data_IF_927283417844
#
_entry.id   IF_927283417844
#
_cell.length_a   1.000
_cell.length_b   1.000
_cell.length_c   1.000
_cell.angle_alpha   90.00
_cell.angle_beta   90.00
_cell.angle_gamma   90.00
#
_symmetry.space_group_name_H-M   'P 1'
#
loop_
_entity.id
_entity.type
_entity.pdbx_description
1 polymer ?
#
# COMPACT_ATOMS: atom_id res chain seq x y z
N UNK A 1 -9.44 11.07 -69.27
CA UNK A 1 -9.65 11.75 -67.62
C UNK A 1 -8.92 10.89 -66.75
N UNK A 2 -7.30 11.13 -66.37
CA UNK A 2 -6.73 11.05 -65.69
C UNK A 2 -6.25 11.43 -64.32
N UNK A 3 -7.12 10.52 -63.61
CA UNK A 3 -7.38 11.21 -62.25
C UNK A 3 -6.17 10.35 -61.08
N UNK A 4 -4.68 11.59 -61.08
CA UNK A 4 -3.66 11.17 -60.09
C UNK A 4 -4.32 10.88 -58.58
N UNK A 5 -4.12 10.17 -58.05
CA UNK A 5 -4.63 10.17 -56.56
C UNK A 5 -3.33 10.44 -55.78
N UNK A 6 -3.75 11.78 -55.00
CA UNK A 6 -2.83 12.37 -53.97
C UNK A 6 -2.80 11.20 -52.87
N UNK A 7 -1.60 10.59 -52.50
CA UNK A 7 -1.98 9.94 -51.25
C UNK A 7 -0.83 10.99 -50.05
N UNK A 8 -2.12 11.58 -49.08
CA UNK A 8 -1.66 12.17 -48.04
C UNK A 8 -0.89 11.26 -47.07
N UNK A 9 0.41 11.46 -46.60
CA UNK A 9 1.10 10.65 -45.71
C UNK A 9 0.42 10.95 -43.84
N UNK A 10 -0.52 10.59 -43.00
CA UNK A 10 -0.77 11.26 -41.98
C UNK A 10 0.15 10.52 -40.96
N UNK A 11 1.12 11.59 -40.50
CA UNK A 11 2.11 11.38 -39.53
C UNK A 11 1.85 10.88 -38.31
N UNK A 12 1.53 9.66 -38.09
CA UNK A 12 0.89 9.06 -36.60
C UNK A 12 2.30 9.42 -35.50
N UNK A 13 2.09 10.47 -35.14
CA UNK A 13 2.81 10.74 -33.40
C UNK A 13 2.67 9.43 -32.61
N UNK A 14 3.11 9.07 -32.48
CA UNK A 14 3.08 7.51 -31.52
C UNK A 14 3.51 8.34 -30.20
N UNK A 15 2.86 8.50 -29.38
CA UNK A 15 2.92 8.33 -28.14
C UNK A 15 3.50 7.76 -27.46
N UNK A 16 4.58 8.02 -26.83
CA UNK A 16 5.91 6.99 -26.38
C UNK A 16 5.17 6.57 -25.19
N UNK A 17 4.77 5.43 -24.74
CA UNK A 17 4.35 4.89 -23.84
C UNK A 17 5.69 4.63 -22.74
N UNK A 18 5.99 5.63 -21.44
CA UNK A 18 7.00 5.43 -20.57
C UNK A 18 6.88 4.01 -20.16
N UNK A 19 7.71 3.00 -20.21
CA UNK A 19 7.52 2.30 -19.66
C UNK A 19 8.32 2.51 -17.84
N UNK A 20 7.80 2.80 -16.98
CA UNK A 20 8.51 3.19 -15.83
C UNK A 20 8.85 2.30 -15.43
N UNK A 21 10.57 1.53 -15.42
CA UNK A 21 11.40 0.83 -14.18
C UNK A 21 10.89 1.24 -12.73
N UNK A 22 10.67 0.43 -12.08
CA UNK A 22 10.67 0.83 -10.44
C UNK A 22 11.62 1.20 -9.76
N UNK A 23 11.13 1.72 -8.91
CA UNK A 23 12.49 3.37 -8.26
C UNK A 23 12.86 2.37 -7.56
N UNK A 24 14.21 2.35 -7.07
CA UNK A 24 14.83 1.92 -5.93
C UNK A 24 15.36 3.35 -4.96
N UNK A 25 14.53 2.97 -3.74
CA UNK A 25 14.93 3.59 -2.43
C UNK A 25 15.55 2.89 -1.65
N UNK A 26 17.19 2.41 -1.13
CA UNK A 26 18.00 1.53 -1.01
C UNK A 26 18.65 1.75 0.47
N UNK A 27 19.03 1.41 1.47
CA UNK A 27 19.56 1.84 2.84
C UNK A 27 20.27 0.48 3.20
N UNK A 28 21.60 0.23 3.39
CA UNK A 28 22.50 -0.61 3.26
C UNK A 28 22.01 -2.22 2.88
N UNK A 29 21.87 -3.26 3.45
CA UNK A 29 20.89 -4.60 2.54
C UNK A 29 19.54 -4.25 2.09
N UNK A 30 19.18 -3.44 2.25
CA UNK A 30 17.69 -3.18 2.42
C UNK A 30 17.09 -2.10 1.07
N UNK A 31 16.41 -2.92 -0.02
CA UNK A 31 15.94 -2.03 -1.37
C UNK A 31 14.55 -2.15 -0.83
N UNK A 32 13.74 -1.05 -1.03
CA UNK A 32 12.11 -0.53 -1.69
C UNK A 32 12.20 -0.49 -2.94
N UNK A 33 11.71 -1.33 -3.85
CA UNK A 33 11.31 -1.70 -5.29
C UNK A 33 9.96 -0.77 -5.55
N UNK A 34 9.79 0.03 -6.28
CA UNK A 34 8.71 1.15 -5.70
C UNK A 34 8.25 1.19 -7.52
N UNK A 35 6.92 0.69 -7.72
CA UNK A 35 6.07 1.34 -9.34
C UNK A 35 5.41 2.04 -8.54
N UNK A 36 5.59 3.53 -9.19
CA UNK A 36 4.62 4.66 -8.65
C UNK A 36 3.15 4.52 -9.88
N UNK A 37 3.44 3.53 -10.60
CA UNK A 37 1.93 3.57 -11.68
C UNK A 37 1.22 2.67 -11.11
N UNK A 38 1.15 1.54 -10.03
CA UNK A 38 0.79 0.46 -10.21
C UNK A 38 0.49 0.65 -7.90
N UNK A 39 1.52 1.42 -7.49
CA UNK A 39 2.07 1.95 -6.12
C UNK A 39 2.21 -0.26 -5.85
N UNK A 40 2.88 -1.25 -6.55
CA UNK A 40 3.41 -2.79 -6.21
C UNK A 40 4.58 -1.77 -5.45
N UNK A 41 4.75 -2.24 -4.18
CA UNK A 41 6.17 -2.41 -3.73
C UNK A 41 6.41 -3.75 -3.26
N UNK A 42 7.97 -3.90 -3.46
CA UNK A 42 8.49 -5.18 -3.33
C UNK A 42 10.17 -4.40 -2.27
N UNK A 43 10.15 -5.23 -0.88
CA UNK A 43 11.41 -5.40 -0.21
C UNK A 43 12.43 -6.49 -0.65
N UNK A 44 13.72 -6.16 -1.01
CA UNK A 44 14.50 -6.70 -1.34
C UNK A 44 15.73 -6.22 -0.17
N UNK A 45 16.07 -7.69 1.01
CA UNK A 45 16.83 -7.91 2.18
C UNK A 45 17.52 -8.85 1.60
N UNK A 46 19.14 -9.12 1.59
CA UNK A 46 20.11 -9.94 0.97
C UNK A 46 19.18 -10.34 -0.02
N UNK A 47 18.80 -11.79 -0.13
CA UNK A 47 18.72 -12.74 -0.36
C UNK A 47 17.19 -13.12 -0.36
N UNK A 48 16.67 -12.01 0.04
CA UNK A 48 15.29 -12.58 0.55
C UNK A 48 14.55 -11.40 -0.29
N UNK A 49 13.17 -11.63 -0.95
CA UNK A 49 11.87 -10.62 -1.18
C UNK A 49 10.78 -10.62 -0.42
N UNK A 50 10.49 -9.59 -0.01
CA UNK A 50 8.83 -9.68 0.45
C UNK A 50 7.86 -8.80 0.37
N UNK A 51 6.99 -8.79 -0.37
CA UNK A 51 5.81 -8.03 -0.89
C UNK A 51 5.14 -7.25 -0.02
N UNK A 52 5.71 -5.90 0.18
CA UNK A 52 5.45 -5.06 0.91
C UNK A 52 3.78 -4.99 0.54
N UNK A 53 3.31 -4.11 -0.93
CA UNK A 53 2.14 -4.08 -1.59
C UNK A 53 2.30 -4.50 -2.91
N UNK A 54 0.85 -5.85 -3.20
CA UNK A 54 0.85 -6.22 -4.89
C UNK A 54 0.52 -4.96 -5.56
N UNK A 55 0.61 -5.02 -6.63
CA UNK A 55 0.26 -3.92 -7.67
C UNK A 55 -0.81 -3.97 -8.28
N UNK A 56 -1.50 -2.85 -8.22
CA UNK A 56 -3.07 -2.51 -8.58
C UNK A 56 -2.77 -1.99 -9.99
N UNK A 57 -4.36 -1.85 -10.60
CA UNK A 57 -4.48 -0.66 -11.74
C UNK A 57 -3.42 0.02 -12.06
N UNK A 58 -3.08 -0.04 -13.12
CA UNK A 58 -1.73 1.02 -13.76
C UNK A 58 -2.65 2.67 -13.56
N UNK A 59 -1.74 3.33 -13.65
CA UNK A 59 -2.38 4.78 -13.18
C UNK A 59 -1.13 5.60 -14.00
N UNK A 60 -1.49 7.14 -14.93
CA UNK A 60 -0.70 7.91 -14.72
C UNK A 60 -0.27 8.46 -13.24
N UNK A 61 1.17 8.98 -13.44
CA UNK A 61 1.12 9.87 -12.34
C UNK A 61 2.55 10.92 -12.81
N UNK A 62 2.74 11.58 -12.04
CA UNK A 62 3.79 12.83 -11.79
C UNK A 62 5.23 12.55 -11.16
N UNK A 63 6.11 12.39 -11.40
CA UNK A 63 7.50 12.21 -10.32
C UNK A 63 7.38 14.27 -9.77
N UNK A 64 7.56 14.01 -8.70
CA UNK A 64 7.94 15.61 -8.07
C UNK A 64 9.19 15.91 -7.45
N UNK A 65 9.35 14.60 -6.57
CA UNK A 65 10.50 14.43 -6.35
C UNK A 65 11.17 12.99 -6.46
N UNK A 66 12.37 12.98 -6.83
CA UNK A 66 13.49 12.05 -6.37
C UNK A 66 14.29 11.95 -6.62
N UNK A 67 15.22 11.14 -5.07
CA UNK A 67 16.43 11.42 -4.33
C UNK A 67 16.90 9.40 -4.21
N UNK A 68 18.04 9.70 -3.21
CA UNK A 68 18.56 8.10 -2.56
C UNK A 68 17.24 7.06 -1.66
N UNK A 69 17.17 8.48 -0.87
CA UNK A 69 16.22 8.08 0.73
C UNK A 69 14.56 8.41 0.14
N UNK A 70 14.10 9.27 -0.91
CA UNK A 70 12.59 9.82 -0.89
C UNK A 70 12.48 9.96 -2.44
N UNK A 71 11.01 9.17 -2.55
CA UNK A 71 10.21 9.33 -3.49
C UNK A 71 8.94 10.22 -3.72
N UNK A 72 8.59 11.45 -4.19
CA UNK A 72 7.82 12.10 -4.26
C UNK A 72 6.76 11.82 -5.80
N UNK A 73 5.65 12.19 -5.81
CA UNK A 73 4.74 11.83 -6.70
C UNK A 73 3.59 11.88 -6.94
N UNK A 74 2.56 12.48 -7.65
CA UNK A 74 1.09 12.47 -7.69
C UNK A 74 0.60 11.46 -8.44
N UNK A 75 -0.43 10.88 -7.93
CA UNK A 75 -0.90 9.70 -8.74
C UNK A 75 -2.92 9.85 -8.67
N UNK A 76 -3.57 10.27 -9.51
CA UNK A 76 -4.72 10.43 -9.77
C UNK A 76 -5.20 11.46 -8.60
N UNK A 77 -4.64 12.65 -8.43
CA UNK A 77 -4.81 13.84 -7.64
C UNK A 77 -4.48 13.60 -5.78
N UNK A 78 -3.33 12.28 -5.93
CA UNK A 78 -2.81 11.98 -4.59
C UNK A 78 -1.64 12.23 -4.55
N UNK A 79 -0.78 13.15 -3.73
CA UNK A 79 0.46 13.54 -3.32
C UNK A 79 1.14 12.04 -2.33
N UNK A 80 1.98 11.28 -3.27
CA UNK A 80 2.73 10.27 -2.72
C UNK A 80 3.73 9.95 -2.28
N UNK A 81 4.43 10.00 -1.07
CA UNK A 81 5.48 10.28 -0.69
C UNK A 81 6.07 8.74 0.10
N UNK A 82 7.08 8.19 -0.48
CA UNK A 82 8.06 7.24 0.14
C UNK A 82 9.07 7.84 0.52
N UNK A 83 9.52 7.51 1.81
CA UNK A 83 11.11 8.06 2.63
C UNK A 83 11.35 7.11 3.65
N UNK A 84 12.84 6.77 2.86
CA UNK A 84 13.88 5.68 4.01
C UNK A 84 13.46 5.92 5.28
N UNK A 85 13.16 5.85 5.96
CA UNK A 85 12.95 5.36 7.75
C UNK A 85 13.68 4.52 8.62
N UNK A 86 14.93 4.55 8.56
CA UNK A 86 15.84 3.85 9.73
C UNK A 86 15.58 2.35 9.36
N UNK A 87 16.08 1.90 7.85
CA UNK A 87 15.62 0.60 7.50
C UNK A 87 14.48 -0.03 7.64
N UNK A 88 13.61 1.13 7.46
CA UNK A 88 12.24 0.92 7.59
C UNK A 88 11.56 1.81 6.33
N UNK A 89 10.43 2.02 6.02
CA UNK A 89 10.25 2.73 5.10
C UNK A 89 8.90 3.82 5.35
N UNK A 90 9.05 4.51 5.10
CA UNK A 90 7.33 5.98 5.82
C UNK A 90 6.78 6.04 4.39
N UNK A 91 5.28 5.72 4.04
CA UNK A 91 4.55 6.04 3.12
C UNK A 91 3.51 7.20 3.67
N UNK A 92 3.47 8.06 2.62
CA UNK A 92 2.27 9.13 3.10
C UNK A 92 1.85 9.42 1.53
N UNK A 93 0.54 9.50 1.85
CA UNK A 93 -0.84 9.92 0.96
C UNK A 93 -1.21 11.33 1.67
N UNK A 94 -1.29 12.23 0.48
CA UNK A 94 -2.46 13.29 0.92
C UNK A 94 -3.31 14.02 -0.31
N UNK A 95 -4.29 13.85 -0.38
CA UNK A 95 -5.12 14.63 -1.42
C UNK A 95 -4.72 16.26 -1.55
N UNK A 96 -4.63 15.89 -2.82
CA UNK A 96 -4.10 17.34 -3.61
C UNK A 96 -5.21 17.68 -4.56
N UNK A 97 -6.57 17.45 -4.15
CA UNK A 97 -7.63 18.54 -4.38
C UNK A 97 -8.62 18.62 -3.59
N UNK A 98 -9.33 20.27 -3.48
CA UNK A 98 -10.53 20.02 -2.90
C UNK A 98 -11.56 19.37 -2.91
N UNK A 99 -12.26 18.95 -2.00
CA UNK A 99 -13.36 17.97 -2.17
C UNK A 99 -14.77 18.66 -1.94
N UNK A 100 -15.49 18.49 -2.45
CA UNK A 100 -16.78 18.69 -1.76
C UNK A 100 -17.36 18.05 -0.96
N UNK A 101 -18.89 18.44 -0.72
CA UNK A 101 -19.47 17.59 0.41
C UNK A 101 -20.11 16.08 -0.08
N UNK A 102 -20.35 16.15 -1.46
CA UNK A 102 -20.53 14.74 -1.70
C UNK A 102 -19.43 13.60 -2.36
N UNK A 103 -18.27 14.59 -3.08
CA UNK A 103 -17.28 13.83 -3.41
C UNK A 103 -15.91 13.16 -1.89
N UNK A 104 -15.45 11.50 -2.66
CA UNK A 104 -14.49 11.40 -1.84
C UNK A 104 -13.93 10.72 -2.50
N UNK A 105 -12.53 10.97 -1.84
CA UNK A 105 -10.99 10.11 -2.76
C UNK A 105 -10.93 9.29 -2.02
N UNK A 106 -10.38 7.51 -2.53
CA UNK A 106 -9.87 7.21 -1.76
C UNK A 106 -8.41 6.47 -2.20
N UNK A 107 -7.51 5.80 -1.32
CA UNK A 107 -6.60 5.18 -1.73
C UNK A 107 -6.31 3.88 -1.12
N UNK A 108 -6.39 2.59 -2.10
CA UNK A 108 -5.66 1.45 -1.34
C UNK A 108 -4.23 1.36 -1.06
N UNK A 109 -4.05 1.08 -0.28
CA UNK A 109 -2.47 0.43 -0.07
C UNK A 109 -2.27 0.27 1.80
N UNK A 110 -1.48 -0.60 2.23
CA UNK A 110 -1.26 -1.66 1.61
C UNK A 110 -2.22 -3.18 0.59
N UNK A 111 -2.29 -3.51 -0.41
CA UNK A 111 -2.45 -4.85 -0.68
C UNK A 111 -0.84 -6.09 -0.16
N UNK A 112 -1.64 -6.86 0.73
CA UNK A 112 -0.68 -7.47 1.70
C UNK A 112 -1.15 -8.60 1.03
N UNK A 113 -0.11 -9.68 0.14
CA UNK A 113 -0.52 -10.87 -0.55
C UNK A 113 0.41 -11.84 -0.35
N UNK A 114 0.91 -13.31 -0.39
CA UNK A 114 1.56 -14.06 -0.90
C UNK A 114 2.11 -14.43 1.43
N UNK A 115 1.59 -13.66 2.01
CA UNK A 115 2.05 -13.96 3.26
C UNK A 115 1.65 -15.22 3.78
N UNK A 116 2.35 -16.24 4.70
CA UNK A 116 2.14 -17.25 5.18
C UNK A 116 0.72 -16.92 6.46
N UNK A 117 0.31 -16.10 7.17
CA UNK A 117 0.13 -15.51 7.99
C UNK A 117 -0.19 -13.66 8.26
N UNK A 118 -1.57 -13.55 8.92
CA UNK A 118 -1.48 -12.01 9.51
C UNK A 118 -2.02 -12.11 11.22
N UNK A 119 -1.13 -11.39 11.80
CA UNK A 119 -1.13 -11.44 13.06
C UNK A 119 -1.74 -9.93 13.25
N UNK A 120 -3.43 -9.88 13.42
CA UNK A 120 -3.87 -8.50 13.69
C UNK A 120 -4.04 -8.87 14.99
N UNK A 121 -4.11 -6.91 15.52
CA UNK A 121 -4.88 -6.91 16.99
C UNK A 121 -6.08 -6.46 16.44
N UNK A 122 -6.72 -7.62 16.05
CA UNK A 122 -8.34 -7.70 16.55
C UNK A 122 -8.96 -8.68 17.07
N UNK A 123 -9.61 -8.14 18.04
CA UNK A 123 -10.42 -9.10 19.53
C UNK A 123 -8.97 -8.96 20.82
N UNK A 124 -8.69 -10.28 20.81
CA UNK A 124 -7.28 -10.99 22.08
C UNK A 124 -6.14 -10.75 20.99
N UNK A 125 -5.93 -10.70 19.75
CA UNK A 125 -5.01 -11.13 18.41
C UNK A 125 -5.42 -12.18 18.03
N UNK A 126 -5.54 -11.99 16.72
CA UNK A 126 -5.84 -13.02 15.56
C UNK A 126 -4.41 -13.22 14.95
N UNK A 127 -4.47 -14.45 14.72
CA UNK A 127 -3.05 -15.29 13.92
C UNK A 127 -3.92 -16.02 12.64
N UNK A 128 -3.69 -15.35 11.86
CA UNK A 128 -4.45 -16.31 10.65
C UNK A 128 -3.80 -16.43 9.79
N UNK A 129 -3.57 -17.60 9.81
CA UNK A 129 -3.05 -18.81 8.70
C UNK A 129 -3.49 -18.99 7.41
N UNK A 130 -2.94 -17.89 6.15
CA UNK A 130 -3.74 -17.46 4.92
C UNK A 130 -3.91 -18.68 4.17
N UNK A 131 -3.52 -19.54 4.35
CA UNK A 131 -4.12 -20.66 3.35
C UNK A 131 -4.65 -21.77 3.94
N UNK A 132 -5.52 -21.51 5.12
CA UNK A 132 -6.83 -22.57 5.92
C UNK A 132 -8.06 -22.19 5.46
N UNK A 133 -8.91 -23.25 4.82
CA UNK A 133 -9.82 -23.25 4.17
C UNK A 133 -11.19 -22.05 4.63
N UNK A 134 -10.88 -22.73 6.07
CA UNK A 134 -12.15 -22.53 7.17
C UNK A 134 -11.29 -20.31 7.41
N UNK A 135 -10.53 -20.11 7.91
CA UNK A 135 -10.12 -18.53 7.29
C UNK A 135 -10.84 -18.29 6.22
N UNK A 136 -10.29 -18.80 4.91
CA UNK A 136 -10.51 -18.13 3.51
C UNK A 136 -11.91 -18.14 3.30
N UNK A 137 -12.79 -18.91 3.83
CA UNK A 137 -14.09 -19.13 3.86
C UNK A 137 -14.36 -17.67 4.43
N UNK A 138 -14.21 -17.99 6.11
CA UNK A 138 -14.85 -17.33 6.58
C UNK A 138 -14.98 -15.39 6.43
N UNK A 139 -13.62 -15.23 6.04
CA UNK A 139 -13.25 -13.75 5.58
C UNK A 139 -13.54 -13.13 4.40
N UNK A 140 -13.49 -14.41 3.57
CA UNK A 140 -13.84 -14.02 1.90
C UNK A 140 -15.65 -14.07 2.11
N UNK A 141 -16.08 -14.27 2.66
CA UNK A 141 -17.92 -14.08 2.73
C UNK A 141 -18.16 -13.37 3.54
N UNK A 142 -17.30 -13.34 4.40
CA UNK A 142 -18.29 -11.71 6.06
C UNK A 142 -17.79 -10.55 5.47
N UNK A 143 -16.38 -10.37 4.60
CA UNK A 143 -15.88 -9.52 4.15
C UNK A 143 -15.49 -8.73 2.95
N UNK A 144 -16.13 -7.45 2.43
CA UNK A 144 -15.55 -7.09 0.73
C UNK A 144 -15.17 -5.74 1.10
N UNK A 145 -14.97 -5.30 -0.34
CA UNK A 145 -15.26 -3.92 -0.90
C UNK A 145 -16.00 -3.06 -0.62
N UNK A 146 -17.77 -3.59 -0.55
CA UNK A 146 -18.63 -3.45 -0.16
C UNK A 146 -18.94 -3.17 1.37
N UNK A 147 -18.91 -4.27 1.76
CA UNK A 147 -19.28 -4.66 3.19
C UNK A 147 -17.33 -4.64 3.75
N UNK A 148 -16.55 -3.46 3.96
CA UNK A 148 -15.34 -3.69 4.90
C UNK A 148 -15.32 -3.60 6.38
N UNK A 149 -14.40 -4.46 6.91
CA UNK A 149 -14.20 -3.92 8.28
C UNK A 149 -13.44 -2.40 8.36
N UNK A 150 -14.15 -1.85 9.47
CA UNK A 150 -13.51 -0.40 9.65
C UNK A 150 -12.55 -0.33 10.48
N UNK A 151 -11.70 0.57 10.22
CA UNK A 151 -10.33 0.47 11.03
C UNK A 151 -10.15 0.59 12.21
N UNK A 152 -11.22 1.46 12.82
CA UNK A 152 -10.88 1.94 13.92
C UNK A 152 -12.18 1.00 15.15
N UNK A 153 -13.00 0.47 14.80
CA UNK A 153 -13.90 -0.72 15.17
C UNK A 153 -13.28 -2.07 15.55
N UNK A 154 -12.40 -2.59 14.17
CA UNK A 154 -11.90 -4.00 14.51
C UNK A 154 -10.40 -3.99 14.72
N UNK A 155 -9.77 -2.92 14.81
CA UNK A 155 -8.64 -2.99 15.27
C UNK A 155 -8.27 -2.51 16.72
N UNK A 156 -8.02 -3.31 17.51
CA UNK A 156 -7.20 -2.39 18.88
C UNK A 156 -6.12 -2.12 19.19
N UNK A 157 -5.43 -2.17 17.63
CA UNK A 157 -4.68 -1.11 17.96
C UNK A 157 -3.78 -0.99 16.51
N UNK A 158 -3.50 -0.08 16.03
CA UNK A 158 -3.60 0.85 14.58
C UNK A 158 -2.35 0.28 14.28
N UNK A 159 -1.96 -0.83 13.48
CA UNK A 159 -1.01 -1.55 12.94
C UNK A 159 -1.70 -2.92 12.22
N UNK A 160 -1.17 -3.56 11.16
CA UNK A 160 -0.99 -4.65 10.36
C UNK A 160 0.23 -5.42 10.16
N UNK A 161 -0.10 -6.68 10.63
CA UNK A 161 1.13 -7.69 10.28
C UNK A 161 1.11 -8.47 9.27
N UNK A 162 1.78 -9.42 8.28
CA UNK A 162 2.50 -10.53 7.52
C UNK A 162 3.30 -11.02 8.05
N UNK A 163 3.13 -12.04 8.22
CA UNK A 163 4.50 -13.29 8.41
C UNK A 163 4.68 -13.91 7.25
N UNK A 164 6.29 -14.05 7.10
CA UNK A 164 6.54 -14.48 5.88
C UNK A 164 7.73 -15.60 6.19
N UNK A 165 7.16 -16.66 7.57
CA UNK A 165 8.27 -17.66 7.94
C UNK A 165 8.51 -16.84 9.40
N UNK A 166 10.28 -16.73 9.63
CA UNK A 166 10.37 -15.95 10.48
C UNK A 166 10.69 -14.52 10.75
N UNK A 167 10.47 -14.00 9.07
CA UNK A 167 10.29 -12.86 8.98
C UNK A 167 8.86 -12.07 9.19
N UNK A 168 8.41 -10.67 9.63
CA UNK A 168 7.32 -10.13 9.48
C UNK A 168 6.98 -9.14 8.73
N UNK A 169 6.48 -8.36 7.83
CA UNK A 169 6.11 -6.87 7.25
C UNK A 169 5.14 -6.40 8.91
N UNK A 170 5.55 -5.28 9.17
CA UNK A 170 4.84 -4.42 10.26
C UNK A 170 4.50 -3.09 9.35
N UNK A 171 3.34 -2.79 9.66
CA UNK A 171 2.88 -2.08 8.86
C UNK A 171 1.98 -0.94 10.13
N UNK A 172 2.12 -0.24 10.82
CA UNK A 172 1.93 0.76 11.50
C UNK A 172 1.19 2.24 10.69
N UNK A 173 -0.06 2.60 11.24
CA UNK A 173 -1.15 3.15 10.70
C UNK A 173 -1.01 4.62 11.51
N UNK A 174 -0.59 5.77 10.33
CA UNK A 174 -0.51 6.56 11.14
C UNK A 174 -1.49 7.77 11.19
N UNK A 175 -2.63 7.80 11.03
CA UNK A 175 -3.63 8.49 11.20
C UNK A 175 -5.44 7.22 11.02
N UNK A 176 -5.72 7.11 11.96
CA UNK A 176 -6.93 5.66 12.37
C UNK A 176 -7.91 6.33 11.90
N UNK A 177 -8.16 7.17 11.78
CA UNK A 177 -9.64 7.79 10.93
C UNK A 177 -9.89 7.70 9.50
N UNK A 178 -11.14 6.83 9.37
CA UNK A 178 -11.77 6.94 7.47
C UNK A 178 -10.65 5.80 7.23
N UNK A 179 -10.36 4.67 7.83
CA UNK A 179 -10.00 3.95 7.41
C UNK A 179 -10.52 2.38 6.94
N UNK A 180 -10.49 1.75 5.99
CA UNK A 180 -11.53 0.25 6.25
C UNK A 180 -10.54 -1.05 4.99
N UNK A 181 -10.71 -2.14 6.04
CA UNK A 181 -9.78 -3.19 5.75
C UNK A 181 -10.97 -4.60 4.83
N UNK A 182 -10.55 -5.34 3.98
CA UNK A 182 -11.38 -6.57 3.40
C UNK A 182 -10.17 -7.55 3.15
N UNK A 183 -10.54 -8.59 3.14
CA UNK A 183 -9.69 -10.23 2.57
C UNK A 183 -9.92 -10.79 1.57
N UNK A 184 -9.77 -10.97 0.33
CA UNK A 184 -10.16 -11.72 -0.61
C UNK A 184 -8.54 -12.72 -0.63
N UNK A 185 -9.41 -13.92 -2.06
CA UNK A 185 -8.06 -14.84 -2.00
C UNK A 185 -9.01 -16.16 -1.80
N UNK A 186 -8.71 -17.23 -3.24
CA UNK A 186 -9.55 -18.62 -2.90
C UNK A 186 -8.48 -19.51 -2.60
N UNK A 187 -7.41 -19.36 -2.37
CA UNK A 187 -6.52 -20.58 -1.98
C UNK A 187 -5.33 -20.31 -0.96
N UNK A 188 -5.23 -18.74 -1.20
CA UNK A 188 -4.37 -17.66 0.00
C UNK A 188 -5.13 -16.03 0.36
N UNK A 189 -5.14 -16.21 1.73
CA UNK A 189 -5.73 -14.56 2.05
C UNK A 189 -4.89 -14.04 1.26
N UNK A 190 -5.82 -12.50 0.74
CA UNK A 190 -5.00 -11.04 0.74
C UNK A 190 -5.72 -10.05 1.59
N UNK A 191 -4.98 -9.26 2.14
CA UNK A 191 -5.58 -7.99 2.68
C UNK A 191 -5.05 -6.74 1.83
N UNK A 192 -6.67 -6.16 2.00
CA UNK A 192 -6.26 -4.96 1.40
C UNK A 192 -7.28 -3.61 1.86
N UNK A 193 -6.11 -2.99 2.26
CA UNK A 193 -6.32 -1.94 3.10
C UNK A 193 -6.61 -0.04 2.31
N UNK A 194 -7.98 0.53 2.69
CA UNK A 194 -8.16 1.52 1.93
C UNK A 194 -8.52 3.18 3.04
N UNK A 195 -7.80 3.80 2.79
CA UNK A 195 -8.21 5.53 2.88
C UNK A 195 -9.12 5.91 2.77
N UNK A 196 -9.92 6.76 2.86
CA UNK A 196 -11.17 7.46 2.24
C UNK A 196 -10.72 8.87 2.76
N UNK A 197 -10.36 9.57 2.33
CA UNK A 197 -10.11 11.06 1.70
C UNK A 197 -11.77 11.93 1.86
N UNK A 198 -12.29 12.92 2.53
CA UNK A 198 -13.43 13.35 2.37
C UNK A 198 -13.32 14.54 3.04
N UNK A 199 -14.53 15.49 2.68
CA UNK A 199 -14.66 16.89 3.33
C UNK A 199 -13.28 17.60 4.45
N UNK A 200 -13.81 16.90 5.57
CA UNK A 200 -13.46 16.72 7.18
C UNK A 200 -11.79 15.83 7.14
N UNK A 201 -11.29 15.59 6.19
CA UNK A 201 -9.84 14.94 6.55
C UNK A 201 -8.98 15.41 5.03
N UNK A 202 -10.06 15.79 4.24
CA UNK A 202 -8.80 16.40 2.96
C UNK A 202 -7.75 16.45 2.67
N UNK A 203 -7.24 17.54 3.61
CA UNK A 203 -5.82 18.21 3.97
C UNK A 203 -5.13 17.22 4.79
N UNK A 204 -5.68 15.90 5.46
CA UNK A 204 -4.76 15.48 6.39
C UNK A 204 -3.80 14.76 5.94
N UNK A 205 -2.45 14.10 5.76
CA UNK A 205 -2.28 12.93 5.38
C UNK A 205 -2.35 11.47 6.29
N UNK A 206 -2.52 10.38 5.11
CA UNK A 206 -2.80 9.13 5.63
C UNK A 206 -1.42 8.21 5.39
N UNK A 207 -0.96 7.77 5.94
CA UNK A 207 -0.19 6.71 5.80
C UNK A 207 0.59 5.75 6.96
N UNK A 208 1.35 4.97 6.28
CA UNK A 208 2.06 3.85 7.15
C UNK A 208 3.84 4.25 7.08
N UNK A 209 4.44 3.44 8.73
CA UNK A 209 5.40 3.24 9.04
C UNK A 209 5.47 1.60 9.18
N UNK A 210 6.50 1.40 7.90
CA UNK A 210 6.93 -0.16 7.31
C UNK A 210 8.11 -0.61 8.06
N UNK A 211 8.12 -1.53 8.72
CA UNK A 211 9.43 -2.45 9.22
C UNK A 211 9.00 -3.79 9.22
N UNK A 212 10.87 -4.85 8.89
CA UNK A 212 10.31 -5.69 8.74
C UNK A 212 10.60 -5.95 10.28
N UNK A 213 9.90 -7.39 11.15
CA UNK A 213 10.70 -7.74 12.43
C UNK A 213 10.79 -8.90 12.48
N UNK A 214 10.93 -9.50 13.19
CA UNK A 214 10.92 -11.08 13.87
C UNK A 214 9.57 -11.25 13.55
N UNK A 215 8.64 -12.40 12.91
CA UNK A 215 7.53 -13.17 13.35
C UNK A 215 7.32 -13.94 14.51
N UNK A 216 7.58 -12.69 15.65
CA UNK A 216 6.80 -13.62 16.77
C UNK A 216 5.75 -12.20 17.67
N UNK A 217 4.86 -12.47 17.95
CA UNK A 217 3.72 -11.53 18.74
C UNK A 217 3.69 -10.42 20.14
N UNK A 218 4.76 -11.05 20.87
CA UNK A 218 5.90 -10.01 21.30
C UNK A 218 6.59 -9.19 21.01
N UNK A 219 7.34 -9.57 20.10
CA UNK A 219 8.47 -8.73 18.88
C UNK A 219 7.40 -7.48 18.32
N UNK A 220 6.37 -8.13 17.98
CA UNK A 220 5.51 -7.40 17.10
C UNK A 220 4.99 -6.25 18.02
N UNK A 221 3.90 -6.79 19.49
CA UNK A 221 3.41 -5.76 20.39
C UNK A 221 4.09 -4.77 20.99
N UNK A 222 5.35 -5.37 21.44
CA UNK A 222 6.12 -4.71 22.01
C UNK A 222 6.89 -2.92 20.67
N UNK A 223 6.41 -3.44 19.54
CA UNK A 223 7.18 -2.25 18.58
C UNK A 223 6.06 -0.87 18.29
N UNK A 224 5.09 -1.34 18.91
CA UNK A 224 3.61 -0.35 19.09
C UNK A 224 4.07 0.62 20.11
N UNK A 225 4.31 0.34 21.38
CA UNK A 225 4.64 1.49 22.18
C UNK A 225 5.71 2.65 22.17
N UNK A 226 7.06 2.15 21.48
CA UNK A 226 8.30 2.85 21.27
C UNK A 226 8.05 3.29 19.73
N UNK A 227 6.91 3.68 18.74
CA UNK A 227 7.07 4.37 17.72
C UNK A 227 5.40 5.50 18.16
N UNK A 228 4.45 5.21 19.39
CA UNK A 228 3.88 6.46 19.71
C UNK A 228 4.70 7.60 20.34
N UNK A 229 5.55 6.89 21.10
CA UNK A 229 6.66 8.01 22.01
C UNK A 229 7.85 8.70 20.98
N UNK A 230 7.44 8.70 19.43
CA UNK A 230 8.15 9.47 18.87
C UNK A 230 7.70 10.10 17.81
N UNK A 231 5.91 10.16 17.84
CA UNK A 231 5.25 10.74 17.29
C UNK A 231 4.79 12.23 18.22
N UNK A 232 4.73 12.16 19.25
CA UNK A 232 4.75 13.66 20.03
C UNK A 232 6.29 14.46 20.20
#
# INVERSE_FOLDING_TARGET
MNLKRIVTLTLLISASSVFSNPINLCEQNNCFLIDPATLKVNLKQNSLEFPISSAQAKQDFKITTQSKNELDFIRDNISVNFKLDNNGLNVSFKNSKKLNREENKTITFPIISRSKSFLLPMLEGWDIPTNDQKWIKYLTSTTSEKAPLVGTASLSMQFLTAGFGKSAIYYQINNIFDNSFWFTGKQNLSLHFKHTFNILNEDKPFGFTIKILENNPAVIANTYPSTQNRSR
#
